data_IF_483189919935
#
_entry.id   IF_483189919935
#
_cell.length_a   1.000
_cell.length_b   1.000
_cell.length_c   1.000
_cell.angle_alpha   90.00
_cell.angle_beta   90.00
_cell.angle_gamma   90.00
#
_symmetry.space_group_name_H-M   'P 1'
#
loop_
_entity.id
_entity.type
_entity.pdbx_description
1 polymer ?
#
# COMPACT_ATOMS: atom_id res chain seq x y z
N UNK A 1 18.61 12.56 5.02
CA UNK A 1 17.96 12.26 6.20
C UNK A 1 17.99 11.50 7.60
N UNK A 2 17.33 11.19 8.06
CA UNK A 2 17.65 10.36 8.99
C UNK A 2 16.45 10.06 9.21
N UNK A 3 15.89 8.61 9.69
CA UNK A 3 14.77 7.81 9.62
C UNK A 3 14.76 6.89 10.80
N UNK A 4 14.43 7.33 12.13
CA UNK A 4 14.41 6.63 13.55
C UNK A 4 13.17 6.28 13.95
N UNK A 5 13.15 5.05 14.59
CA UNK A 5 11.86 5.14 14.86
C UNK A 5 11.54 5.97 16.66
N UNK A 6 10.29 6.64 17.02
CA UNK A 6 10.04 7.10 17.98
C UNK A 6 10.59 6.41 19.35
N UNK A 7 11.01 6.72 20.63
CA UNK A 7 11.17 6.27 22.01
C UNK A 7 9.45 5.66 21.92
N UNK A 8 9.65 4.17 22.47
CA UNK A 8 8.61 3.40 22.68
C UNK A 8 7.49 2.97 21.49
N UNK A 9 7.97 3.17 20.60
CA UNK A 9 7.08 2.82 19.49
C UNK A 9 7.72 0.79 19.09
N UNK A 10 6.61 0.45 19.56
CA UNK A 10 6.71 -1.24 18.99
C UNK A 10 6.03 -1.22 17.31
N UNK A 11 7.46 -1.43 16.60
CA UNK A 11 7.30 -1.64 15.32
C UNK A 11 7.20 -3.59 14.52
N UNK A 12 6.51 -3.61 13.94
CA UNK A 12 6.52 -5.25 13.21
C UNK A 12 8.18 -5.41 12.03
N UNK A 13 8.48 -4.42 11.73
CA UNK A 13 9.52 -4.22 10.50
C UNK A 13 10.57 -3.22 11.31
N UNK A 14 11.77 -3.79 10.93
CA UNK A 14 13.32 -3.38 11.82
C UNK A 14 13.86 -2.49 10.98
N UNK A 15 14.10 -1.15 11.31
CA UNK A 15 15.08 -0.28 10.89
C UNK A 15 16.13 -0.69 9.37
N UNK A 16 17.06 -1.92 9.78
CA UNK A 16 17.38 -2.74 9.17
C UNK A 16 16.91 -3.51 8.31
N UNK A 17 15.71 -3.80 8.20
CA UNK A 17 15.22 -4.55 7.30
C UNK A 17 14.65 -3.60 6.10
N UNK A 18 13.82 -2.49 6.39
CA UNK A 18 14.00 -1.46 5.62
C UNK A 18 14.86 -0.96 4.79
N UNK A 19 16.06 -0.68 5.64
CA UNK A 19 17.57 -0.25 4.81
C UNK A 19 18.12 -1.11 4.00
N UNK A 20 17.98 -2.64 4.31
CA UNK A 20 18.09 -3.65 3.15
C UNK A 20 16.85 -3.98 1.79
N UNK A 21 16.30 -3.71 2.10
CA UNK A 21 14.60 -3.75 1.25
C UNK A 21 15.06 -2.65 0.22
N UNK A 22 15.00 -1.13 0.70
CA UNK A 22 15.34 -0.25 -0.10
C UNK A 22 16.60 -0.74 -1.09
N UNK A 23 17.87 -1.08 -0.70
CA UNK A 23 19.03 -1.30 -1.23
C UNK A 23 18.45 -2.14 -2.62
N UNK A 24 17.65 -3.60 -2.14
CA UNK A 24 17.43 -4.35 -2.90
C UNK A 24 16.74 -3.40 -3.89
N UNK A 25 15.57 -2.85 -3.26
CA UNK A 25 14.60 -1.95 -4.49
C UNK A 25 15.20 -1.46 -5.59
N UNK A 26 16.27 -0.27 -5.21
CA UNK A 26 17.22 0.47 -5.94
C UNK A 26 18.34 -0.41 -6.75
N UNK A 27 18.63 -1.76 -6.46
CA UNK A 27 19.36 -2.48 -7.19
C UNK A 27 18.44 -2.91 -8.28
N UNK A 28 17.13 -3.14 -8.14
CA UNK A 28 16.09 -3.41 -9.00
C UNK A 28 15.61 -2.42 -10.08
N UNK A 29 16.10 -1.11 -10.21
CA UNK A 29 15.55 -0.22 -11.02
C UNK A 29 14.28 0.84 -9.90
N UNK A 30 13.74 0.08 -9.26
CA UNK A 30 12.88 1.18 -8.82
C UNK A 30 13.42 2.83 -7.84
N UNK A 31 12.35 3.36 -8.15
CA UNK A 31 12.77 4.77 -7.83
C UNK A 31 12.77 5.01 -5.90
N UNK A 32 14.13 4.92 -5.72
CA UNK A 32 13.83 5.04 -4.05
C UNK A 32 15.07 5.74 -3.51
N UNK A 33 14.59 6.37 -1.95
CA UNK A 33 15.42 7.15 -1.81
C UNK A 33 17.04 6.63 -1.57
N UNK A 34 17.94 6.81 -2.15
CA UNK A 34 19.44 5.88 -1.44
C UNK A 34 19.77 6.19 -0.17
N UNK A 35 19.89 4.78 0.33
CA UNK A 35 20.38 4.82 1.51
C UNK A 35 22.00 4.71 1.79
N UNK A 36 22.06 5.09 2.92
CA UNK A 36 23.76 5.60 3.09
C UNK A 36 24.31 4.87 4.33
N UNK A 37 23.25 4.77 5.30
CA UNK A 37 24.17 4.20 6.18
C UNK A 37 23.22 3.63 7.46
N UNK A 38 23.28 2.75 8.02
CA UNK A 38 22.43 1.87 8.81
C UNK A 38 22.63 1.87 10.18
N UNK A 39 22.32 2.63 11.13
CA UNK A 39 22.79 2.45 11.90
C UNK A 39 23.20 1.31 13.41
N UNK A 40 24.23 0.91 14.11
CA UNK A 40 24.20 0.13 14.87
C UNK A 40 24.26 0.07 16.54
N UNK A 41 24.21 -0.57 17.19
CA UNK A 41 23.60 -0.55 18.70
C UNK A 41 24.99 0.64 19.18
N UNK A 42 25.94 0.38 18.86
CA UNK A 42 26.67 1.37 19.32
C UNK A 42 26.82 2.79 19.19
N UNK A 43 26.14 3.00 18.11
CA UNK A 43 25.76 4.75 17.60
C UNK A 43 25.10 5.27 18.41
N UNK A 44 24.26 4.49 19.51
CA UNK A 44 23.13 5.07 20.47
C UNK A 44 22.14 5.78 19.64
N UNK A 45 22.04 5.95 18.91
CA UNK A 45 20.83 6.39 17.72
C UNK A 45 19.64 5.29 17.80
N UNK A 46 19.57 3.69 18.45
CA UNK A 46 18.65 3.25 18.31
C UNK A 46 18.37 2.29 16.77
N UNK A 47 17.20 2.03 16.61
CA UNK A 47 16.67 1.41 14.99
C UNK A 47 16.28 2.54 14.33
N UNK A 48 17.84 2.84 13.25
CA UNK A 48 17.75 3.58 12.28
C UNK A 48 18.83 3.53 11.55
N UNK A 49 18.64 4.63 10.49
CA UNK A 49 19.20 4.69 9.07
C UNK A 49 19.24 6.16 8.37
N UNK A 50 20.21 6.52 8.09
CA UNK A 50 20.58 7.96 7.10
C UNK A 50 20.65 7.40 5.40
N UNK A 51 19.04 8.22 4.89
CA UNK A 51 19.31 8.24 3.36
C UNK A 51 19.28 9.67 2.78
N UNK A 52 19.40 9.57 1.72
CA UNK A 52 19.27 10.85 0.79
C UNK A 52 18.13 11.11 0.97
N UNK A 53 18.23 12.86 0.73
CA UNK A 53 17.01 13.58 0.90
C UNK A 53 15.95 13.64 -0.61
N UNK A 54 15.06 13.25 -0.95
CA UNK A 54 14.71 13.39 -2.41
C UNK A 54 13.76 14.76 -2.25
N UNK A 55 13.71 15.88 -3.02
CA UNK A 55 12.78 16.76 -2.85
C UNK A 55 11.87 16.85 -3.81
N UNK A 56 10.64 17.11 -3.13
CA UNK A 56 9.34 16.96 -4.32
C UNK A 56 8.34 17.05 -3.35
N UNK A 57 6.90 17.03 -3.69
CA UNK A 57 5.68 17.01 -3.41
C UNK A 57 5.01 15.37 -2.66
N UNK A 58 4.83 15.52 -1.53
CA UNK A 58 3.64 14.26 -1.11
C UNK A 58 2.57 14.37 -0.71
N UNK A 59 2.07 15.56 -1.41
CA UNK A 59 0.68 15.83 -0.55
C UNK A 59 0.07 15.81 -2.04
N UNK A 60 -0.42 14.63 -2.13
CA UNK A 60 -1.52 13.86 -3.32
C UNK A 60 -2.52 14.96 -3.84
N UNK A 61 -3.22 15.54 -2.54
CA UNK A 61 -4.32 16.96 -3.01
C UNK A 61 -3.70 17.65 -4.13
N UNK A 62 -2.39 18.30 -3.96
CA UNK A 62 -1.35 19.21 -4.77
C UNK A 62 -1.39 18.79 -6.08
N UNK A 63 -0.80 17.45 -6.00
CA UNK A 63 -0.38 16.49 -6.94
C UNK A 63 -1.59 16.67 -8.23
N UNK A 64 -2.60 16.20 -7.71
CA UNK A 64 -3.71 16.11 -8.79
C UNK A 64 -4.30 17.41 -9.29
N UNK A 65 -4.38 18.84 -8.28
CA UNK A 65 -5.27 19.43 -8.61
C UNK A 65 -4.41 20.81 -8.79
N UNK A 66 -2.73 21.09 -8.65
CA UNK A 66 -2.15 22.14 -8.83
C UNK A 66 -1.56 22.20 -10.21
N UNK A 67 -1.84 23.10 -10.33
CA UNK A 67 -1.06 23.32 -12.65
C UNK A 67 0.42 23.21 -12.84
N UNK A 68 1.03 22.89 -11.64
CA UNK A 68 2.15 23.08 -12.04
C UNK A 68 3.17 21.42 -11.69
N UNK A 69 1.92 20.59 -10.92
CA UNK A 69 1.98 19.07 -11.67
C UNK A 69 1.24 18.50 -12.48
N UNK A 70 1.01 19.44 -13.63
CA UNK A 70 -0.03 19.01 -14.47
C UNK A 70 0.91 18.01 -15.88
N UNK A 71 2.15 18.50 -16.13
CA UNK A 71 2.76 17.66 -16.84
C UNK A 71 3.08 16.53 -15.94
N UNK A 72 3.42 16.23 -14.74
CA UNK A 72 3.82 14.94 -14.30
C UNK A 72 2.37 13.72 -13.49
N UNK A 73 1.19 14.71 -13.73
CA UNK A 73 0.24 14.31 -13.63
C UNK A 73 0.07 13.15 -15.17
N UNK A 74 0.22 13.80 -16.22
CA UNK A 74 0.18 12.94 -17.61
C UNK A 74 1.43 11.86 -17.61
N UNK A 75 2.38 11.81 -16.79
CA UNK A 75 3.31 10.96 -16.53
C UNK A 75 3.31 9.85 -15.62
N UNK A 76 2.57 10.20 -14.51
CA UNK A 76 2.50 9.33 -13.46
C UNK A 76 2.00 8.33 -13.75
N UNK A 77 1.09 7.74 -14.43
CA UNK A 77 0.47 6.41 -14.36
C UNK A 77 1.38 5.50 -15.48
N UNK A 78 2.21 5.87 -16.54
CA UNK A 78 3.51 4.93 -16.82
C UNK A 78 4.24 4.70 -16.01
N UNK A 79 4.78 5.83 -15.07
CA UNK A 79 5.66 5.89 -13.99
C UNK A 79 5.52 4.82 -12.64
N UNK A 80 4.64 5.26 -12.23
CA UNK A 80 3.98 4.34 -11.34
C UNK A 80 3.58 2.58 -11.46
N UNK A 81 2.97 2.77 -12.91
CA UNK A 81 3.15 1.35 -13.34
C UNK A 81 4.68 0.59 -13.73
N UNK A 82 5.60 1.67 -14.06
CA UNK A 82 6.82 0.60 -14.47
C UNK A 82 7.56 0.40 -13.07
N UNK A 83 7.23 1.32 -11.79
CA UNK A 83 8.36 1.36 -10.33
C UNK A 83 7.39 -0.11 -9.76
N UNK A 84 6.07 -0.14 -9.71
CA UNK A 84 5.38 -0.94 -9.47
C UNK A 84 5.80 -2.93 -10.08
N UNK A 85 5.94 -2.55 -11.36
CA UNK A 85 6.69 -3.60 -12.43
C UNK A 85 7.73 -3.83 -11.88
N UNK A 86 8.82 -3.08 -11.13
CA UNK A 86 9.97 -3.06 -10.98
C UNK A 86 9.97 -3.75 -9.38
N UNK A 87 9.01 -3.52 -8.51
CA UNK A 87 9.01 -4.17 -7.28
C UNK A 87 8.39 -4.98 -7.22
N UNK A 88 7.71 -6.32 -8.50
CA UNK A 88 7.47 -7.05 -8.36
C UNK A 88 7.95 -8.19 -9.34
N UNK A 89 9.27 -7.32 -9.83
CA UNK A 89 10.32 -8.43 -10.51
C UNK A 89 11.24 -8.66 -9.21
N UNK A 90 11.37 -8.05 -8.23
CA UNK A 90 12.69 -8.43 -6.88
C UNK A 90 12.14 -9.56 -6.77
N UNK A 91 12.96 -10.65 -6.81
CA UNK A 91 13.21 -11.84 -6.35
C UNK A 91 12.78 -12.48 -4.94
N UNK A 92 11.71 -12.42 -4.34
CA UNK A 92 10.84 -13.04 -2.73
C UNK A 92 11.51 -13.69 -2.35
N UNK A 93 12.46 -14.65 -2.86
CA UNK A 93 13.33 -15.56 -2.37
C UNK A 93 14.94 -14.81 -1.87
N UNK A 94 15.15 -13.61 -2.68
CA UNK A 94 16.24 -13.66 -1.94
C UNK A 94 16.85 -13.01 -0.50
N UNK A 95 17.86 -13.73 0.15
CA UNK A 95 18.09 -14.00 1.14
C UNK A 95 18.41 -12.70 1.99
N UNK A 96 18.40 -11.66 1.23
CA UNK A 96 18.49 -9.85 1.84
C UNK A 96 16.83 -9.40 2.17
N UNK A 97 15.65 -10.48 1.68
CA UNK A 97 14.49 -10.46 1.94
C UNK A 97 14.08 -11.39 2.71
N UNK A 98 14.71 -12.54 3.31
CA UNK A 98 13.60 -12.97 4.19
C UNK A 98 12.97 -13.05 5.59
N UNK A 99 13.79 -11.70 5.88
CA UNK A 99 12.28 -10.65 6.90
C UNK A 99 11.10 -10.13 6.40
N UNK A 100 10.59 -10.24 5.25
CA UNK A 100 9.86 -10.32 4.67
C UNK A 100 9.23 -11.41 5.27
N UNK A 101 7.59 -10.69 5.58
CA UNK A 101 6.22 -11.67 5.67
C UNK A 101 5.67 -12.55 5.06
N UNK A 102 5.39 -13.97 5.10
CA UNK A 102 4.88 -14.72 3.68
C UNK A 102 3.34 -15.73 3.82
N UNK A 103 2.61 -15.52 2.93
CA UNK A 103 1.64 -16.58 3.65
C UNK A 103 2.40 -18.17 3.91
N UNK A 104 1.61 -19.07 4.57
CA UNK A 104 2.21 -19.73 5.01
C UNK A 104 1.82 -21.12 3.81
N UNK A 105 2.94 -22.32 3.83
CA UNK A 105 2.70 -23.06 2.52
C UNK A 105 1.24 -24.00 2.37
N UNK A 106 0.85 -23.60 1.25
CA UNK A 106 -0.30 -24.33 0.99
C UNK A 106 -1.37 -22.98 1.16
N UNK A 107 -1.53 -22.01 1.61
CA UNK A 107 -2.43 -20.79 1.54
C UNK A 107 -1.95 -19.74 0.76
N UNK A 108 -2.96 -19.22 -0.11
CA UNK A 108 -3.11 -18.38 -1.03
C UNK A 108 -2.63 -17.01 -0.09
N UNK A 109 -1.88 -16.11 -0.59
CA UNK A 109 -2.04 -14.58 -0.32
C UNK A 109 -3.35 -14.43 -0.13
N UNK A 110 -4.56 -14.22 -0.68
CA UNK A 110 -5.81 -13.70 -0.43
C UNK A 110 -6.39 -14.66 0.18
N UNK A 111 -6.40 -15.62 0.31
CA UNK A 111 -6.87 -16.11 1.62
C UNK A 111 -6.37 -15.84 3.14
N UNK A 112 -5.06 -15.65 3.01
CA UNK A 112 -4.02 -15.45 4.03
C UNK A 112 -4.55 -13.93 4.52
N UNK A 113 -4.48 -12.81 3.58
CA UNK A 113 -5.19 -11.64 3.87
C UNK A 113 -6.56 -11.00 4.64
N UNK A 114 -7.33 -11.94 3.80
CA UNK A 114 -8.68 -12.32 4.08
C UNK A 114 -8.76 -12.75 5.49
N UNK A 115 -8.01 -13.92 6.09
CA UNK A 115 -8.13 -14.49 7.18
C UNK A 115 -7.59 -13.34 8.41
N UNK A 116 -6.34 -12.59 7.78
CA UNK A 116 -5.80 -11.88 9.07
C UNK A 116 -6.35 -10.55 9.22
N UNK A 117 -7.25 -9.69 8.57
CA UNK A 117 -8.10 -9.20 8.27
C UNK A 117 -9.21 -9.30 9.09
N UNK A 118 -9.68 -10.29 9.07
CA UNK A 118 -11.30 -10.76 9.57
C UNK A 118 -10.45 -10.93 11.48
N UNK A 119 -9.54 -11.52 11.45
CA UNK A 119 -9.27 -12.07 12.71
C UNK A 119 -8.67 -10.76 13.20
N UNK A 120 -8.31 -9.42 12.82
CA UNK A 120 -8.13 -8.45 13.48
C UNK A 120 -9.48 -7.62 13.80
N UNK A 121 -10.60 -7.82 12.66
CA UNK A 121 -12.09 -7.14 12.36
C UNK A 121 -12.58 -7.63 14.10
N UNK A 122 -12.29 -9.05 14.48
CA UNK A 122 -13.41 -9.10 15.10
C UNK A 122 -12.49 -9.14 16.78
N UNK A 123 -11.34 -8.69 16.93
CA UNK A 123 -10.82 -7.88 18.02
C UNK A 123 -11.00 -6.94 18.40
N UNK A 124 -11.08 -6.30 17.52
CA UNK A 124 -11.10 -4.50 17.51
C UNK A 124 -12.62 -3.90 17.56
N UNK A 125 -12.93 -4.84 17.06
CA UNK A 125 -14.71 -4.03 16.74
C UNK A 125 -15.73 -4.61 17.45
N UNK A 126 -16.10 -3.66 18.77
CA UNK A 126 -17.40 -4.23 19.42
C UNK A 126 -18.85 -3.99 18.67
N UNK A 127 -18.92 -3.08 17.79
CA UNK A 127 -19.92 -2.73 17.29
C UNK A 127 -19.82 -3.65 15.55
N UNK A 128 -21.34 -4.18 15.39
CA UNK A 128 -21.27 -4.69 13.84
C UNK A 128 -21.51 -3.53 12.82
N UNK A 129 -20.61 -3.71 11.77
CA UNK A 129 -20.43 -3.26 10.53
C UNK A 129 -21.03 -3.77 9.25
N UNK A 130 -22.95 -3.84 8.96
CA UNK A 130 -22.98 -4.89 8.18
C UNK A 130 -22.43 -5.20 6.87
N UNK A 131 -21.72 -3.49 6.45
CA UNK A 131 -21.28 -3.83 4.99
C UNK A 131 -20.04 -4.41 4.42
N UNK A 132 -19.11 -4.67 6.27
CA UNK A 132 -17.80 -5.44 6.24
C UNK A 132 -18.30 -6.71 6.39
N UNK A 133 -19.19 -6.83 6.73
CA UNK A 133 -19.82 -8.43 6.93
C UNK A 133 -20.07 -8.61 5.58
N UNK A 134 -21.08 -8.46 4.72
CA UNK A 134 -21.17 -8.25 3.58
C UNK A 134 -20.14 -8.42 2.83
N UNK A 135 -18.84 -7.77 2.75
CA UNK A 135 -17.59 -7.60 1.94
C UNK A 135 -16.87 -8.63 2.49
N UNK A 136 -17.04 -8.90 3.68
CA UNK A 136 -16.10 -10.26 3.83
C UNK A 136 -16.66 -11.89 3.01
N UNK A 137 -17.79 -11.74 3.00
CA UNK A 137 -18.99 -12.58 2.31
C UNK A 137 -18.73 -12.67 0.90
N UNK A 138 -18.53 -11.91 0.43
CA UNK A 138 -18.15 -11.87 -1.06
C UNK A 138 -16.70 -12.26 -1.30
N UNK A 139 -15.56 -11.63 -0.56
CA UNK A 139 -14.49 -11.71 -0.94
C UNK A 139 -14.14 -13.61 -0.86
N UNK A 140 -14.67 -13.80 0.60
CA UNK A 140 -15.00 -15.53 0.64
C UNK A 140 -15.32 -16.24 -0.11
N UNK A 141 -16.28 -15.75 -0.98
CA UNK A 141 -17.09 -16.81 -2.26
C UNK A 141 -16.64 -16.48 -3.20
N UNK A 142 -15.51 -15.79 -3.86
CA UNK A 142 -14.47 -15.17 -5.00
C UNK A 142 -12.83 -15.58 -4.46
N UNK A 143 -12.18 -16.42 -4.09
CA UNK A 143 -10.77 -15.77 -3.69
C UNK A 143 -10.19 -16.30 -5.04
N UNK A 144 -9.57 -15.46 -5.78
CA UNK A 144 -8.60 -15.54 -6.47
C UNK A 144 -7.58 -16.83 -6.57
N UNK A 145 -7.62 -17.30 -7.83
CA UNK A 145 -6.72 -18.35 -7.91
C UNK A 145 -5.12 -18.58 -7.74
N UNK A 146 -4.63 -19.35 -6.92
CA UNK A 146 -3.07 -18.28 -6.73
C UNK A 146 -2.10 -18.22 -7.65
N UNK A 147 -1.71 -17.20 -7.54
CA UNK A 147 -0.76 -16.50 -8.44
C UNK A 147 0.97 -16.40 -8.06
N UNK A 148 1.87 -16.14 -8.62
CA UNK A 148 3.08 -16.29 -8.13
C UNK A 148 3.07 -15.45 -7.17
N UNK A 149 4.07 -15.51 -6.32
CA UNK A 149 4.96 -14.60 -5.04
C UNK A 149 5.57 -13.59 -5.77
N UNK A 150 5.36 -12.42 -5.64
CA UNK A 150 6.22 -11.01 -5.91
C UNK A 150 6.29 -10.85 -4.18
N UNK A 151 7.55 -9.37 -4.19
CA UNK A 151 7.32 -8.56 -3.11
C UNK A 151 6.53 -7.50 -3.57
N UNK A 152 5.51 -6.91 -2.56
CA UNK A 152 4.34 -6.16 -2.52
C UNK A 152 4.74 -5.35 -1.85
N UNK A 153 4.36 -4.41 -1.83
CA UNK A 153 4.66 -3.04 -1.37
C UNK A 153 3.94 -2.62 -0.02
N UNK A 154 3.00 -3.11 -0.19
CA UNK A 154 1.23 -3.42 1.14
C UNK A 154 1.17 -1.54 0.97
N UNK A 155 1.52 -0.71 0.79
CA UNK A 155 1.02 0.66 0.75
C UNK A 155 1.43 0.99 -0.59
N UNK A 156 0.90 0.96 -1.80
CA UNK A 156 1.36 1.64 -2.90
C UNK A 156 0.10 2.53 -3.24
N UNK A 157 0.33 3.65 -3.43
CA UNK A 157 -0.55 4.72 -3.49
C UNK A 157 0.02 6.20 -3.53
N UNK A 158 -0.82 7.03 -4.54
CA UNK A 158 -0.01 8.32 -4.95
C UNK A 158 0.77 9.57 -3.16
N UNK A 159 -0.12 9.09 -2.23
CA UNK A 159 0.54 9.51 -1.03
C UNK A 159 1.97 9.18 -0.73
N UNK A 160 2.58 8.00 -0.89
CA UNK A 160 3.39 7.11 -0.93
C UNK A 160 4.45 7.23 -1.78
N UNK A 161 4.50 8.58 -2.78
CA UNK A 161 5.68 8.97 -4.04
C UNK A 161 6.19 10.35 -3.59
N UNK A 162 7.06 10.47 -3.38
CA UNK A 162 7.51 11.65 -4.15
C UNK A 162 7.09 12.44 -5.87
N UNK A 163 7.00 13.07 -5.92
CA UNK A 163 6.60 13.83 -7.30
C UNK A 163 7.50 15.50 -7.87
N UNK A 164 8.21 15.19 -8.62
CA UNK A 164 8.48 16.48 -8.84
C UNK A 164 7.79 17.01 -9.96
N UNK A 165 8.04 17.91 -10.87
CA UNK A 165 7.29 18.70 -12.07
C UNK A 165 7.64 17.81 -13.12
N UNK A 166 8.76 16.74 -13.24
CA UNK A 166 8.65 16.18 -14.60
C UNK A 166 7.81 14.56 -13.86
N UNK A 167 7.67 14.45 -12.64
CA UNK A 167 6.85 13.22 -12.62
C UNK A 167 7.94 12.53 -11.23
N UNK A 168 7.47 10.94 -11.32
CA UNK A 168 7.99 10.35 -10.38
C UNK A 168 9.76 10.36 -9.96
N UNK A 169 9.39 10.54 -8.54
CA UNK A 169 11.24 10.84 -8.36
C UNK A 169 11.58 9.35 -7.46
N UNK A 170 10.55 8.90 -6.35
CA UNK A 170 10.96 8.12 -5.51
C UNK A 170 9.32 7.50 -4.96
N UNK A 171 9.68 5.76 -4.48
CA UNK A 171 8.52 5.37 -3.67
C UNK A 171 9.09 4.98 -2.26
N UNK A 172 8.45 5.42 -1.16
CA UNK A 172 8.41 6.06 0.26
C UNK A 172 7.05 4.78 0.66
N UNK A 173 7.75 4.61 1.89
CA UNK A 173 7.00 4.07 2.82
C UNK A 173 6.59 2.68 2.97
N UNK A 174 7.57 2.28 2.71
CA UNK A 174 7.71 0.44 3.09
C UNK A 174 7.65 -0.62 3.80
N UNK A 175 7.12 -0.09 4.95
CA UNK A 175 6.81 -0.31 6.71
C UNK A 175 5.74 -1.65 6.16
N UNK A 176 5.02 -1.92 5.11
CA UNK A 176 3.99 -2.59 5.00
C UNK A 176 4.29 -3.82 3.99
N UNK A 177 5.89 -3.62 3.69
CA UNK A 177 5.83 -4.69 2.44
C UNK A 177 6.04 -6.35 2.61
N UNK A 178 5.30 -7.03 2.22
CA UNK A 178 5.69 -8.31 2.58
C UNK A 178 5.73 -9.09 0.98
N UNK A 179 5.89 -10.77 0.97
CA UNK A 179 5.42 -11.47 0.13
C UNK A 179 4.17 -12.04 -0.28
N UNK A 180 3.43 -11.59 -1.66
CA UNK A 180 1.85 -11.96 -1.49
C UNK A 180 1.89 -11.63 -3.05
N UNK A 181 0.75 -11.56 -3.53
CA UNK A 181 0.09 -11.39 -4.68
C UNK A 181 0.26 -10.13 -5.59
N UNK A 182 0.79 -9.98 -6.50
CA UNK A 182 1.39 -8.88 -7.15
C UNK A 182 0.01 -8.05 -7.63
N UNK A 183 -1.56 -8.75 -7.68
CA UNK A 183 -2.61 -7.46 -7.47
C UNK A 183 -2.90 -6.92 -6.13
N UNK A 184 -2.46 -6.84 -5.29
CA UNK A 184 -2.99 -6.50 -4.50
C UNK A 184 -2.57 -4.96 -4.34
N UNK A 185 -1.30 -4.59 -4.42
CA UNK A 185 -0.90 -3.20 -5.01
C UNK A 185 -1.35 -2.85 -5.85
N UNK A 186 -2.07 -3.45 -7.32
CA UNK A 186 -2.74 -3.32 -8.12
C UNK A 186 -4.08 -2.49 -7.48
N UNK A 187 -5.24 -3.40 -6.71
CA UNK A 187 -5.97 -3.16 -6.40
C UNK A 187 -6.51 -2.36 -5.31
N UNK A 188 -4.80 -1.66 -4.47
CA UNK A 188 -4.62 -1.07 -3.66
C UNK A 188 -4.74 0.34 -3.96
N UNK A 189 -4.47 0.85 -5.14
CA UNK A 189 -3.81 1.46 -5.91
C UNK A 189 -5.14 2.10 -6.44
N UNK A 190 -6.62 1.25 -6.45
CA UNK A 190 -7.91 1.53 -6.71
C UNK A 190 -8.45 1.80 -5.74
N UNK A 191 -8.26 1.84 -4.56
CA UNK A 191 -9.27 2.43 -3.42
C UNK A 191 -9.94 4.12 -3.86
N UNK A 192 -11.06 4.46 -3.15
CA UNK A 192 -11.28 5.56 -3.37
C UNK A 192 -10.45 6.08 -2.66
N UNK A 193 -10.13 6.01 -1.19
CA UNK A 193 -9.58 6.80 -0.35
C UNK A 193 -8.46 7.26 -0.99
N UNK A 194 -7.78 6.74 -2.08
CA UNK A 194 -6.12 7.20 -2.57
C UNK A 194 -6.42 8.29 -3.57
N UNK A 195 -7.86 8.22 -4.26
CA UNK A 195 -8.17 9.44 -5.19
C UNK A 195 -8.21 10.90 -4.80
N UNK A 196 -8.43 11.02 -3.38
CA UNK A 196 -8.55 12.40 -2.82
C UNK A 196 -9.24 12.97 -3.46
N UNK A 197 -10.40 12.81 -3.77
CA UNK A 197 -11.86 13.44 -4.21
C UNK A 197 -11.67 13.56 -5.87
N UNK A 198 -10.81 12.79 -6.71
CA UNK A 198 -10.59 12.43 -8.00
C UNK A 198 -11.69 11.59 -8.47
N UNK A 199 -12.33 11.79 -9.73
CA UNK A 199 -13.31 10.95 -10.47
C UNK A 199 -12.50 9.73 -11.06
N UNK A 200 -11.02 9.55 -11.69
CA UNK A 200 -10.45 8.39 -12.03
C UNK A 200 -10.07 7.42 -11.10
N UNK A 201 -10.36 6.47 -11.46
CA UNK A 201 -10.19 5.08 -10.37
C UNK A 201 -8.81 4.85 -9.67
N UNK A 202 -7.42 4.95 -10.58
CA UNK A 202 -6.45 4.82 -10.69
C UNK A 202 -5.87 5.65 -9.72
N UNK A 203 -5.73 5.90 -8.39
CA UNK A 203 -4.73 7.33 -7.57
C UNK A 203 -5.63 8.70 -7.79
N UNK A 204 -6.73 8.56 -8.76
CA UNK A 204 -7.24 9.84 -9.29
C UNK A 204 -6.46 9.96 -10.82
N UNK A 205 -5.82 9.60 -11.87
CA UNK A 205 -4.90 9.94 -12.35
C UNK A 205 -5.05 8.86 -13.67
N UNK A 206 -5.69 8.34 -13.63
CA UNK A 206 -6.44 7.45 -15.04
C UNK A 206 -7.44 6.64 -14.82
N UNK A 207 -8.23 5.97 -15.93
CA UNK A 207 -8.48 4.66 -16.19
C UNK A 207 -7.92 3.20 -15.52
N UNK A 208 -8.82 2.50 -15.31
CA UNK A 208 -8.23 1.24 -14.71
C UNK A 208 -7.21 0.34 -15.98
N UNK A 209 -7.74 0.08 -16.88
CA UNK A 209 -7.27 -0.22 -18.04
C UNK A 209 -5.83 -0.17 -19.04
N UNK A 210 -5.85 1.55 -18.56
CA UNK A 210 -4.52 2.35 -18.82
C UNK A 210 -3.66 2.05 -18.14
N UNK A 211 -4.33 1.93 -17.07
CA UNK A 211 -2.44 1.58 -15.78
C UNK A 211 -2.09 0.06 -15.92
N UNK A 212 -3.76 -0.92 -16.43
CA UNK A 212 -2.91 -2.17 -16.19
C UNK A 212 -1.98 -2.76 -17.70
N UNK A 213 -2.44 -2.22 -18.58
CA UNK A 213 -1.50 -1.96 -19.98
C UNK A 213 -0.21 -1.33 -19.71
N UNK A 214 -0.02 -0.52 -19.13
CA UNK A 214 1.10 0.45 -18.55
C UNK A 214 1.72 -0.49 -18.17
N UNK A 215 1.46 -0.89 -16.94
CA UNK A 215 1.81 -2.41 -15.99
C UNK A 215 2.42 -3.44 -16.16
N UNK A 216 1.43 -4.23 -17.59
CA UNK A 216 2.12 -5.37 -18.44
C UNK A 216 3.05 -4.91 -19.27
N UNK A 217 3.17 -3.75 -19.88
CA UNK A 217 4.24 -3.34 -21.22
C UNK A 217 5.54 -3.37 -19.82
N UNK A 218 5.34 -2.61 -18.90
CA UNK A 218 6.62 -2.66 -18.05
C UNK A 218 6.99 -3.95 -17.31
N UNK A 219 6.51 -5.00 -18.03
CA UNK A 219 6.75 -6.02 -17.42
C UNK A 219 6.32 -6.66 -16.30
N UNK A 220 5.10 -6.26 -15.71
CA UNK A 220 4.20 -6.86 -14.53
C UNK A 220 3.09 -7.74 -15.57
N UNK A 221 2.94 -8.64 -13.99
CA UNK A 221 2.04 -9.59 -14.90
C UNK A 221 0.53 -9.13 -15.05
N UNK A 222 0.57 -10.43 -15.81
CA UNK A 222 -0.73 -10.27 -16.70
C UNK A 222 -1.92 -9.99 -15.95
N UNK A 223 -2.66 -8.93 -15.88
CA UNK A 223 -4.02 -8.15 -14.74
C UNK A 223 -5.16 -8.93 -15.55
N UNK A 224 -5.54 -9.64 -14.61
CA UNK A 224 -7.30 -10.09 -14.57
C UNK A 224 -7.77 -8.92 -13.61
N UNK A 225 -9.04 -8.21 -14.31
CA UNK A 225 -10.10 -7.13 -14.15
C UNK A 225 -10.69 -7.77 -13.00
N UNK A 226 -11.14 -8.84 -12.77
CA UNK A 226 -11.75 -9.52 -11.64
C UNK A 226 -11.00 -9.68 -10.61
N UNK A 227 -9.84 -9.62 -11.18
CA UNK A 227 -9.01 -10.56 -9.84
C UNK A 227 -8.52 -8.86 -9.10
N UNK A 228 -8.15 -8.14 -10.10
CA UNK A 228 -7.91 -6.98 -9.39
C UNK A 228 -8.60 -6.29 -8.65
N UNK A 229 -10.39 -6.60 -9.36
CA UNK A 229 -11.41 -6.18 -8.68
C UNK A 229 -11.43 -6.60 -7.32
N UNK A 230 -11.03 -7.50 -7.10
CA UNK A 230 -11.05 -8.43 -5.86
C UNK A 230 -10.20 -7.76 -4.65
N UNK A 231 -8.94 -7.65 -5.18
CA UNK A 231 -8.51 -6.88 -4.27
C UNK A 231 -8.72 -5.28 -4.16
N UNK A 232 -9.13 -4.81 -4.84
CA UNK A 232 -9.73 -3.61 -4.91
C UNK A 232 -10.48 -3.47 -3.44
N UNK A 233 -12.06 -4.48 -3.59
CA UNK A 233 -12.95 -5.08 -2.78
C UNK A 233 -12.06 -4.95 -1.03
N UNK A 234 -10.81 -5.68 -1.22
CA UNK A 234 -10.63 -5.98 -0.38
C UNK A 234 -9.52 -5.12 0.44
N UNK A 235 -9.03 -4.07 -0.46
CA UNK A 235 -8.20 -2.83 -0.33
C UNK A 235 -9.11 -2.25 0.60
N UNK A 236 -10.60 -1.92 0.42
CA UNK A 236 -11.66 -0.76 0.62
C UNK A 236 -11.57 -1.50 2.14
N UNK A 237 -12.22 -2.82 2.36
CA UNK A 237 -12.28 -3.32 3.70
C UNK A 237 -11.13 -2.95 4.42
N UNK A 238 -9.69 -3.54 4.09
CA UNK A 238 -8.82 -3.56 4.93
C UNK A 238 -8.84 -1.85 5.76
N UNK A 239 -8.80 -1.01 4.30
CA UNK A 239 -9.16 0.68 4.78
C UNK A 239 -9.86 0.75 5.94
N UNK A 240 -11.10 0.25 5.77
CA UNK A 240 -12.43 0.25 6.69
C UNK A 240 -11.63 -0.02 7.82
N UNK A 241 -10.93 -1.23 7.89
CA UNK A 241 -10.88 -1.94 9.74
C UNK A 241 -9.58 -0.91 9.65
N UNK A 242 -8.53 -0.40 9.49
CA UNK A 242 -7.39 0.62 9.65
C UNK A 242 -8.14 1.85 10.28
N UNK A 243 -8.84 2.21 9.78
CA UNK A 243 -9.28 3.47 10.31
C UNK A 243 -10.13 3.23 11.66
N UNK A 244 -10.95 2.21 12.00
CA UNK A 244 -11.50 1.72 13.26
C UNK A 244 -9.96 1.20 14.21
N UNK A 245 -8.49 0.92 13.74
CA UNK A 245 -7.74 0.58 14.35
C UNK A 245 -7.20 1.91 14.69
N UNK A 246 -7.53 3.43 14.05
CA UNK A 246 -6.75 4.33 14.08
C UNK A 246 -7.67 4.71 15.55
N UNK A 247 -9.02 4.67 15.24
CA UNK A 247 -9.80 5.40 16.15
C UNK A 247 -9.48 4.79 17.48
N UNK A 248 -9.64 3.35 17.94
CA UNK A 248 -9.11 2.67 19.29
C UNK A 248 -7.67 2.78 19.67
N UNK A 249 -6.95 3.25 18.56
CA UNK A 249 -5.77 3.93 19.25
C UNK A 249 -5.99 5.08 20.06
N UNK A 250 -6.51 5.86 19.48
CA UNK A 250 -7.22 7.31 19.98
C UNK A 250 -7.83 7.21 20.84
N UNK A 251 -8.94 6.01 21.27
CA UNK A 251 -9.54 6.09 22.65
C UNK A 251 -8.77 5.63 23.85
N UNK A 252 -7.73 4.55 23.19
CA UNK A 252 -6.76 3.95 24.01
C UNK A 252 -6.04 4.77 24.71
N UNK A 253 -5.87 6.21 24.29
CA UNK A 253 -4.88 7.06 25.31
C UNK A 253 -3.89 7.89 24.30
N UNK A 254 -3.66 7.49 22.96
CA UNK A 254 -3.40 8.03 21.73
C UNK A 254 -3.62 9.32 21.80
N UNK A 255 -3.71 10.36 22.01
CA UNK A 255 -4.47 11.87 22.01
C UNK A 255 -3.58 12.58 20.87
N UNK A 256 -3.81 12.05 19.62
CA UNK A 256 -3.38 12.64 17.98
C UNK A 256 -4.62 12.61 17.70
N UNK A 257 -5.01 14.10 17.09
CA UNK A 257 -6.05 14.62 16.13
C UNK A 257 -6.20 13.83 15.04
N UNK A 258 -5.12 13.52 14.19
CA UNK A 258 -5.46 12.86 12.72
C UNK A 258 -5.72 11.57 13.43
N UNK A 259 -5.19 10.50 14.32
CA UNK A 259 -6.01 9.03 14.41
C UNK A 259 -7.88 9.51 14.64
N UNK A 260 -8.21 10.52 15.49
CA UNK A 260 -9.47 10.59 15.52
C UNK A 260 -10.21 10.90 14.51
N UNK A 261 -9.38 11.89 13.74
CA UNK A 261 -10.16 12.45 12.49
C UNK A 261 -10.30 11.04 11.48
N UNK A 262 -9.22 10.38 11.15
CA UNK A 262 -9.23 8.63 10.57
C UNK A 262 -10.52 7.63 10.53
N UNK A 263 -10.29 8.24 12.04
CA UNK A 263 -11.34 7.08 12.62
C UNK A 263 -12.70 7.05 11.89
N UNK A 264 -13.23 9.01 11.50
CA UNK A 264 -14.57 9.30 11.18
C UNK A 264 -14.56 8.70 9.87
N UNK A 265 -13.79 8.00 8.96
CA UNK A 265 -13.56 8.10 7.75
C UNK A 265 -14.14 6.20 7.22
N UNK A 266 -14.61 5.68 8.59
CA UNK A 266 -15.05 4.26 8.51
C UNK A 266 -16.72 3.96 7.44
N UNK A 267 -17.41 4.86 7.77
CA UNK A 267 -18.54 5.00 6.99
C UNK A 267 -17.75 5.49 5.48
N UNK A 268 -17.13 6.06 4.87
CA UNK A 268 -16.99 6.58 3.90
C UNK A 268 -16.73 5.16 2.87
N UNK A 269 -15.89 4.15 3.33
CA UNK A 269 -15.59 2.88 2.92
C UNK A 269 -16.70 1.79 3.28
N UNK A 270 -17.43 1.73 4.29
CA UNK A 270 -18.74 1.06 4.08
C UNK A 270 -19.60 1.63 2.93
N UNK A 271 -20.24 2.69 2.15
CA UNK A 271 -20.70 3.18 1.87
C UNK A 271 -19.94 2.36 0.11
N UNK A 272 -18.52 2.48 0.03
CA UNK A 272 -17.66 2.37 -1.51
C UNK A 272 -18.22 0.57 -1.29
N UNK A 273 -17.60 0.27 -0.54
CA UNK A 273 -18.15 -1.40 -0.38
C UNK A 273 -19.26 -1.62 -0.75
N UNK A 274 -20.27 -0.91 -0.48
CA UNK A 274 -21.60 -1.51 -1.25
C UNK A 274 -21.86 -1.21 -2.73
N UNK A 275 -21.09 -0.59 -3.02
CA UNK A 275 -21.18 0.58 -4.25
C UNK A 275 -21.12 -0.81 -5.40
N UNK A 276 -19.20 -1.58 -4.64
CA UNK A 276 -18.28 -2.54 -5.29
C UNK A 276 -19.35 -3.41 -5.15
N UNK A 277 -19.26 -4.10 -4.37
CA UNK A 277 -20.18 -5.29 -4.36
C UNK A 277 -21.59 -5.22 -4.95
N UNK A 278 -22.32 -3.90 -5.13
CA UNK A 278 -23.50 -4.24 -5.78
C UNK A 278 -23.18 -3.96 -7.38
N UNK A 279 -22.27 -3.62 -7.75
CA UNK A 279 -21.62 -3.09 -9.15
C UNK A 279 -21.64 -4.93 -9.92
N UNK A 280 -21.03 -5.85 -8.73
CA UNK A 280 -20.59 -7.07 -9.20
C UNK A 280 -21.51 -7.90 -9.32
N UNK A 281 -22.79 -7.43 -8.76
CA UNK A 281 -24.08 -9.04 -9.05
C UNK A 281 -24.86 -9.29 -10.18
#
# INVERSE_FOLDING_TARGET
MLRRDPPGHVIESSRAGEFTLLETAAAAGVPVPRVRWCAAEADGLGSAFVMDFVAGETIARKLLRDAEYAAARSALPAQLASALAAIHRMDPAAPALGHLTRPDTGVTPAAAELARFDGIYRAITPDPHPAFELAFRWLAQRVPAPRRLVVVHGDYRVGNVIVGPEGLRAVIDWELTHVGDPMEDVGWLCVRSWRFGASLPVGGLCERERFFEAYEHAGGDPVDPAVARWWEVFGNLRWGIMTIMQAQTFLGGVKNVELASIGRRTCETELELLELVDSSA
#
